data_IF_027983595037
#
_entry.id   IF_027983595037
#
_cell.length_a   1.000
_cell.length_b   1.000
_cell.length_c   1.000
_cell.angle_alpha   90.00
_cell.angle_beta   90.00
_cell.angle_gamma   90.00
#
_symmetry.space_group_name_H-M   'P 1'
#
loop_
_entity.id
_entity.type
_entity.pdbx_description
1 polymer ?
#
# COMPACT_ATOMS: atom_id res chain seq x y z
N UNK A 1 -18.96 -17.50 1.33
CA UNK A 1 -19.76 -16.59 1.85
C UNK A 1 -19.23 -15.46 1.16
N UNK A 2 -20.74 -15.04 0.23
CA UNK A 2 -20.31 -13.54 -0.07
C UNK A 2 -20.22 -12.95 0.85
N UNK A 3 -18.65 -11.11 0.45
CA UNK A 3 -18.52 -10.50 1.18
C UNK A 3 -19.65 -9.48 1.31
N UNK A 4 -19.96 -8.88 2.44
CA UNK A 4 -20.74 -7.51 2.88
C UNK A 4 -19.86 -6.40 2.06
N UNK A 5 -21.34 -5.46 1.74
CA UNK A 5 -20.63 -4.51 1.16
C UNK A 5 -19.65 -3.96 2.05
N UNK A 6 -20.19 -3.63 3.10
CA UNK A 6 -18.85 -3.04 4.18
C UNK A 6 -17.46 -3.58 3.85
N UNK A 7 -17.09 -4.63 4.11
CA UNK A 7 -16.15 -5.25 4.01
C UNK A 7 -15.22 -5.11 2.66
N UNK A 8 -16.14 -5.01 1.41
CA UNK A 8 -15.88 -4.71 0.44
C UNK A 8 -15.06 -3.90 0.12
N UNK A 9 -15.79 -1.83 1.05
CA UNK A 9 -15.42 -1.12 0.81
C UNK A 9 -14.21 -0.89 1.62
N UNK A 10 -14.27 -1.71 2.87
CA UNK A 10 -13.21 -1.96 4.06
C UNK A 10 -11.98 -2.12 3.28
N UNK A 11 -12.08 -3.36 2.37
CA UNK A 11 -10.74 -3.92 1.57
C UNK A 11 -10.08 -2.65 0.24
N UNK A 12 -11.42 -1.60 -0.27
CA UNK A 12 -10.81 -0.75 -1.08
C UNK A 12 -10.46 0.42 -0.42
N UNK A 13 -10.87 0.58 0.93
CA UNK A 13 -10.34 1.80 1.89
C UNK A 13 -8.54 1.41 1.83
N UNK A 14 -8.22 0.26 2.32
CA UNK A 14 -7.14 -0.52 2.79
C UNK A 14 -5.81 -0.15 1.05
N UNK A 15 -6.51 -0.57 0.39
CA UNK A 15 -5.56 -0.30 -1.42
C UNK A 15 -5.85 1.05 -1.27
N UNK A 16 -6.56 1.76 -1.00
CA UNK A 16 -6.60 3.10 -1.39
C UNK A 16 -5.64 4.06 -0.47
N UNK A 17 -5.59 3.95 0.90
CA UNK A 17 -5.05 3.99 1.61
C UNK A 17 -3.44 4.10 1.25
N UNK A 18 -2.90 2.54 1.24
CA UNK A 18 -1.68 2.45 0.81
C UNK A 18 -0.58 2.53 -0.24
N UNK A 19 -2.01 2.88 -1.55
CA UNK A 19 -1.28 2.73 -2.60
C UNK A 19 -0.93 3.80 -3.20
N UNK A 20 -1.79 4.99 -2.35
CA UNK A 20 -1.80 6.35 -2.86
C UNK A 20 -0.62 7.33 -2.48
N UNK A 21 -0.08 6.99 -1.07
CA UNK A 21 1.09 7.39 -0.55
C UNK A 21 1.66 6.91 -1.74
N UNK A 22 2.07 5.42 -1.89
CA UNK A 22 3.21 5.20 -2.57
C UNK A 22 3.56 5.42 -4.13
N UNK A 23 2.49 6.06 -4.82
CA UNK A 23 2.05 6.64 -5.72
C UNK A 23 2.83 7.95 -6.04
N UNK A 24 2.22 8.72 -5.03
CA UNK A 24 2.79 10.27 -4.55
C UNK A 24 4.23 10.01 -4.13
N UNK A 25 5.13 8.69 -3.34
CA UNK A 25 6.01 8.67 -3.09
C UNK A 25 7.07 8.89 -4.70
N UNK A 26 6.31 7.28 -5.37
CA UNK A 26 7.37 7.39 -6.71
C UNK A 26 7.44 8.99 -7.79
N UNK A 27 5.84 9.78 -7.80
CA UNK A 27 6.00 10.55 -8.31
C UNK A 27 7.38 11.99 -8.26
N UNK A 28 7.32 11.82 -6.81
CA UNK A 28 8.32 12.79 -6.07
C UNK A 28 9.69 12.53 -6.33
N UNK A 29 10.22 10.86 -6.14
CA UNK A 29 11.44 10.11 -6.50
C UNK A 29 11.64 10.25 -7.89
N UNK A 30 10.54 10.66 -9.18
CA UNK A 30 11.32 10.37 -10.11
C UNK A 30 11.08 11.45 -10.80
N UNK A 31 10.52 12.91 -10.35
CA UNK A 31 10.47 14.46 -10.58
C UNK A 31 11.88 14.90 -9.79
N UNK A 32 12.36 14.29 -8.67
CA UNK A 32 13.61 14.35 -7.96
C UNK A 32 14.74 14.10 -8.15
N UNK A 33 15.09 13.12 -9.05
CA UNK A 33 15.87 12.47 -9.59
C UNK A 33 17.05 13.26 -10.04
N UNK A 34 17.88 12.83 -9.82
CA UNK A 34 19.41 13.84 -10.12
C UNK A 34 19.93 13.04 -10.56
N UNK A 35 20.28 11.39 -10.55
CA UNK A 35 21.18 10.42 -11.02
C UNK A 35 20.11 9.47 -11.73
N UNK A 36 20.83 8.43 -12.60
CA UNK A 36 20.49 7.57 -13.37
C UNK A 36 19.91 6.72 -12.26
N UNK A 37 20.54 6.36 -11.48
CA UNK A 37 20.27 5.26 -10.38
C UNK A 37 18.71 5.46 -9.40
N UNK A 38 18.85 7.18 -9.43
CA UNK A 38 17.81 7.76 -8.76
C UNK A 38 16.49 7.27 -9.51
N UNK A 39 16.65 7.68 -10.84
CA UNK A 39 15.30 7.48 -12.23
C UNK A 39 15.03 5.77 -12.06
N UNK A 40 15.95 4.91 -11.90
CA UNK A 40 15.75 3.22 -11.87
C UNK A 40 15.52 2.74 -10.71
N UNK A 41 15.57 3.41 -9.62
CA UNK A 41 14.57 3.14 -8.63
C UNK A 41 13.24 3.53 -8.32
N UNK A 42 13.19 4.78 -8.91
CA UNK A 42 11.90 5.56 -9.02
C UNK A 42 10.90 4.57 -9.60
N UNK A 43 11.38 3.87 -11.17
CA UNK A 43 10.76 3.40 -12.20
C UNK A 43 10.58 2.10 -11.46
N UNK A 44 11.68 1.29 -10.64
CA UNK A 44 11.25 0.36 -9.66
C UNK A 44 10.12 -0.22 -8.76
N UNK A 45 10.07 1.38 -7.89
CA UNK A 45 8.66 1.07 -7.42
C UNK A 45 7.40 1.43 -8.59
N UNK A 46 7.51 2.22 -8.97
CA UNK A 46 6.26 2.11 -10.25
C UNK A 46 5.85 0.71 -10.41
N UNK A 47 6.91 -0.10 -10.92
CA UNK A 47 6.69 -1.37 -11.25
C UNK A 47 6.35 -2.05 -10.42
N UNK A 48 6.28 -1.71 -8.90
CA UNK A 48 6.43 -2.80 -7.68
C UNK A 48 4.76 -2.23 -7.47
N UNK A 49 4.33 -1.01 -7.28
CA UNK A 49 2.49 -0.24 -7.03
C UNK A 49 1.76 -1.29 -8.36
N UNK A 50 2.18 -1.10 -9.40
CA UNK A 50 1.35 -1.21 -10.56
C UNK A 50 1.12 -3.17 -10.20
N UNK A 51 2.21 -3.98 -9.99
CA UNK A 51 2.18 -5.34 -9.97
C UNK A 51 1.43 -5.89 -8.91
N UNK A 52 1.59 -4.59 -7.57
CA UNK A 52 0.64 -4.97 -6.31
C UNK A 52 -1.04 -4.84 -6.79
N UNK A 53 -1.54 -3.70 -7.43
CA UNK A 53 -2.48 -3.22 -7.88
C UNK A 53 -2.95 -4.47 -8.81
N UNK A 54 -2.40 -4.57 -9.62
CA UNK A 54 -2.76 -5.56 -10.51
C UNK A 54 -3.16 -7.18 -10.46
N UNK A 55 -2.34 -7.47 -9.30
CA UNK A 55 -2.40 -8.36 -7.80
C UNK A 55 -3.81 -8.47 -7.63
N UNK A 56 -4.07 -6.99 -6.68
CA UNK A 56 -4.85 -7.07 -5.51
C UNK A 56 -6.09 -6.57 -6.00
N UNK A 57 -5.99 -5.74 -6.93
CA UNK A 57 -7.59 -5.03 -7.38
C UNK A 57 -8.40 -5.93 -7.57
N UNK A 58 -8.46 -7.07 -8.65
CA UNK A 58 -9.35 -8.36 -9.02
C UNK A 58 -9.70 -9.20 -8.03
N UNK A 59 -8.64 -8.89 -6.64
CA UNK A 59 -9.60 -10.30 -5.26
C UNK A 59 -9.84 -9.22 -4.32
N UNK A 60 -10.26 -8.02 -4.36
CA UNK A 60 -10.76 -7.20 -2.97
C UNK A 60 -12.06 -7.30 -1.99
N UNK A 61 -13.06 -7.91 -3.73
CA UNK A 61 -14.33 -8.78 -3.67
C UNK A 61 -14.67 -10.19 -2.93
N UNK A 62 -13.49 -10.57 -2.98
CA UNK A 62 -13.12 -12.39 -3.03
C UNK A 62 -12.54 -12.46 -1.62
N UNK A 63 -11.95 -11.71 -0.89
CA UNK A 63 -11.17 -12.25 0.19
C UNK A 63 -11.66 -11.42 1.80
N UNK A 64 -11.74 -11.94 2.31
CA UNK A 64 -12.19 -11.64 3.98
C UNK A 64 -11.19 -10.18 4.44
N UNK A 65 -11.62 -9.13 4.71
CA UNK A 65 -10.48 -8.05 4.96
C UNK A 65 -9.11 -8.30 5.80
N UNK A 66 -9.05 -9.26 6.74
CA UNK A 66 -8.16 -9.93 7.52
C UNK A 66 -6.98 -10.70 6.14
N UNK A 67 -7.74 -11.58 5.86
CA UNK A 67 -6.84 -12.25 4.76
C UNK A 67 -6.12 -11.07 3.49
N UNK A 68 -6.95 -10.51 2.79
CA UNK A 68 -6.73 -9.27 2.02
C UNK A 68 -5.58 -8.30 2.03
N UNK A 69 -5.80 -7.96 3.33
CA UNK A 69 -4.88 -7.17 3.97
C UNK A 69 -3.55 -7.65 4.39
N UNK A 70 -3.51 -8.88 4.89
CA UNK A 70 -2.18 -9.54 4.85
C UNK A 70 -1.58 -9.99 4.19
N UNK A 71 -2.18 -10.04 2.72
CA UNK A 71 -1.68 -10.75 1.78
C UNK A 71 -1.19 -10.05 0.84
N UNK A 72 -1.84 -8.72 0.67
CA UNK A 72 -1.53 -7.50 0.22
C UNK A 72 -0.57 -6.68 0.44
N UNK A 73 -0.74 -6.66 1.53
CA UNK A 73 0.49 -5.45 2.80
C UNK A 73 1.98 -5.49 1.91
N UNK A 74 2.82 -7.12 2.24
CA UNK A 74 4.07 -6.78 1.89
C UNK A 74 4.40 -6.74 0.42
N UNK A 75 3.34 -6.82 -0.68
CA UNK A 75 3.83 -6.00 -2.00
C UNK A 75 3.30 -4.40 -2.06
N UNK A 76 2.25 -3.72 -1.20
CA UNK A 76 2.17 -2.97 -1.12
C UNK A 76 3.26 -2.15 -0.44
N UNK A 77 3.83 -2.74 0.70
CA UNK A 77 5.39 -2.19 1.30
C UNK A 77 6.10 -1.84 0.46
N UNK A 78 6.24 -2.83 -0.36
CA UNK A 78 7.64 -3.11 -0.99
C UNK A 78 7.81 -2.30 -2.06
N UNK A 79 6.47 -1.37 -2.33
CA UNK A 79 6.09 -0.61 -3.36
C UNK A 79 7.00 0.57 -3.11
N UNK A 80 7.40 0.78 -1.42
CA UNK A 80 7.91 2.30 -1.20
C UNK A 80 9.25 2.30 -1.04
N UNK A 81 9.97 1.06 -1.15
CA UNK A 81 11.67 0.54 -0.62
C UNK A 81 12.22 1.19 -1.44
N UNK A 82 12.09 1.26 -3.07
CA UNK A 82 12.95 1.76 -3.96
C UNK A 82 12.94 3.30 -4.14
N UNK A 83 11.26 3.81 -4.16
CA UNK A 83 11.64 5.25 -4.07
C UNK A 83 12.03 5.77 -2.71
N UNK A 84 11.84 5.53 -1.42
CA UNK A 84 12.82 5.95 -0.42
C UNK A 84 14.50 6.08 -0.25
N UNK A 85 14.53 5.22 -1.08
CA UNK A 85 16.08 4.37 -1.18
C UNK A 85 16.46 5.88 -2.26
N UNK A 86 15.56 5.44 -3.26
CA UNK A 86 16.11 7.05 -4.57
C UNK A 86 15.82 8.19 -4.17
N UNK A 87 15.20 8.53 -3.26
CA UNK A 87 14.40 9.86 -2.20
C UNK A 87 14.97 10.03 -0.96
N UNK A 88 16.05 9.83 -0.75
CA UNK A 88 16.64 10.05 0.51
C UNK A 88 17.08 11.32 0.60
N UNK A 89 15.86 12.53 1.46
CA UNK A 89 16.17 13.51 1.72
C UNK A 89 15.46 13.50 3.06
N UNK A 90 16.58 13.51 3.88
CA UNK A 90 16.39 13.25 5.54
C UNK A 90 14.87 12.67 5.89
N UNK A 91 14.07 12.70 6.95
CA UNK A 91 13.95 12.14 7.89
C UNK A 91 12.53 11.86 7.09
N UNK A 92 11.76 12.90 6.53
CA UNK A 92 10.38 12.53 5.47
C UNK A 92 10.65 11.16 4.61
N UNK A 93 11.92 10.39 4.44
CA UNK A 93 11.80 9.43 3.62
C UNK A 93 11.51 8.32 4.87
N UNK A 94 11.92 8.40 5.96
CA UNK A 94 11.53 7.59 6.98
C UNK A 94 9.91 7.34 7.43
N UNK A 95 9.31 8.15 7.66
CA UNK A 95 7.82 8.51 8.11
C UNK A 95 6.93 8.21 6.38
N UNK A 96 7.68 8.46 5.45
CA UNK A 96 6.85 7.31 4.35
C UNK A 96 7.32 5.83 4.95
N UNK A 97 7.83 5.30 5.12
CA UNK A 97 8.21 3.79 5.30
C UNK A 97 7.47 3.43 6.46
N UNK A 98 7.17 4.39 7.87
CA UNK A 98 6.40 4.32 8.72
C UNK A 98 5.17 4.49 8.72
N UNK A 99 4.34 5.42 7.37
CA UNK A 99 2.76 5.25 7.62
C UNK A 99 2.05 3.85 6.99
N UNK A 100 2.86 3.21 5.98
CA UNK A 100 2.03 1.75 5.83
C UNK A 100 2.44 0.55 6.51
N UNK A 101 2.89 0.48 7.67
CA UNK A 101 3.33 -0.03 8.81
C UNK A 101 2.17 0.39 10.13
N UNK A 102 2.03 1.76 10.18
CA UNK A 102 0.93 2.68 11.31
C UNK A 102 -0.21 2.08 10.52
N UNK A 103 -1.11 2.08 9.11
CA UNK A 103 -1.55 1.47 8.73
C UNK A 103 -2.26 -0.05 9.33
N UNK A 104 -1.40 -0.65 8.49
CA UNK A 104 -1.06 -2.47 9.03
C UNK A 104 -1.46 -2.50 10.23
N UNK A 105 -0.83 -1.92 11.16
CA UNK A 105 -1.17 -2.01 12.56
C UNK A 105 -2.42 -1.59 13.17
N UNK A 106 -3.24 -0.50 12.94
CA UNK A 106 -4.40 0.25 13.00
C UNK A 106 -5.82 -0.19 12.29
N UNK A 107 -5.28 -0.58 11.27
CA UNK A 107 -6.60 -1.17 9.96
C UNK A 107 -6.18 -2.67 10.07
N UNK A 108 -5.47 -3.36 9.83
CA UNK A 108 -5.25 -5.00 9.61
C UNK A 108 -5.13 -5.64 10.42
N UNK A 109 -4.28 -5.24 11.82
CA UNK A 109 -4.51 -5.76 12.80
C UNK A 109 -5.53 -5.59 13.84
N UNK A 110 -6.89 -4.89 13.78
CA UNK A 110 -8.00 -4.29 14.50
C UNK A 110 -8.61 -5.49 14.48
N UNK A 111 -9.24 -6.80 15.19
CA UNK A 111 -10.25 -7.19 14.69
C UNK A 111 -11.49 -7.16 15.13
N UNK A 112 -12.26 -6.13 15.99
CA UNK A 112 -13.16 -5.37 16.39
C UNK A 112 -13.82 -4.41 15.08
N UNK A 113 -12.36 -4.22 14.40
CA UNK A 113 -13.38 -3.43 13.29
C UNK A 113 -13.34 -4.08 11.80
N UNK A 114 -12.45 -5.73 11.49
CA UNK A 114 -13.17 -6.66 11.38
C UNK A 114 -14.57 -7.52 11.71
N UNK A 115 -14.93 -7.35 12.79
CA UNK A 115 -16.17 -7.75 12.98
C UNK A 115 -17.14 -6.64 13.10
N UNK A 116 -17.19 -5.38 12.94
CA UNK A 116 -17.87 -4.41 12.82
C UNK A 116 -18.48 -4.28 11.36
N UNK A 117 -16.73 -4.60 10.79
CA UNK A 117 -17.73 -4.98 8.92
C UNK A 117 -18.26 -6.08 8.49
N UNK A 118 -18.20 -7.34 9.00
CA UNK A 118 -19.12 -8.46 8.91
C UNK A 118 -20.46 -8.29 9.38
N UNK A 119 -20.68 -7.39 10.37
CA UNK A 119 -22.41 -7.18 11.22
C UNK A 119 -22.62 -5.92 10.31
N UNK A 120 -22.22 -5.66 9.17
CA UNK A 120 -22.71 -4.47 8.56
C UNK A 120 -23.44 -5.14 6.95
#
# INVERSE_FOLDING_TARGET
MPLTSTERRLNLAWLLVVALPSVGLCISCLRSAHTPWQFALGVASVACIAAALLRHVPTYSALAPRDFMSRSFPLLFASYVPSVIGHWQGGLALVALVHPLICYLFIASRERLHEWARRR
#
